data_IF_518024357706
#
_entry.id   IF_518024357706
#
_cell.length_a   1.000
_cell.length_b   1.000
_cell.length_c   1.000
_cell.angle_alpha   90.00
_cell.angle_beta   90.00
_cell.angle_gamma   90.00
#
_symmetry.space_group_name_H-M   'P 1'
#
loop_
_entity.id
_entity.type
_entity.pdbx_description
1 polymer ?
#
# COMPACT_ATOMS: atom_id res chain seq x y z
N UNK A 1 -14.13 5.77 14.27
CA UNK A 1 -12.11 6.49 13.99
C UNK A 1 -11.44 6.11 15.44
N UNK A 2 -10.67 5.35 15.10
CA UNK A 2 -9.56 5.06 16.63
C UNK A 2 -8.52 5.68 15.91
N UNK A 3 -7.88 6.94 17.10
CA UNK A 3 -5.98 6.93 17.46
C UNK A 3 -6.09 8.59 16.38
N UNK A 4 -7.07 9.19 16.56
CA UNK A 4 -7.24 10.77 16.45
C UNK A 4 -7.23 11.47 17.87
N UNK A 5 -6.66 12.09 18.61
CA UNK A 5 -7.04 13.16 19.49
C UNK A 5 -6.98 14.49 18.95
N UNK A 6 -8.45 15.22 19.02
CA UNK A 6 -8.63 16.42 18.73
C UNK A 6 -8.51 17.18 19.85
N UNK A 7 -7.50 18.35 19.86
CA UNK A 7 -7.39 19.87 20.51
C UNK A 7 -8.07 20.92 20.18
N UNK A 8 -8.90 20.96 21.57
CA UNK A 8 -9.95 21.95 21.00
C UNK A 8 -9.28 23.07 21.03
N UNK A 9 -8.41 23.75 21.79
CA UNK A 9 -7.63 25.00 22.29
C UNK A 9 -6.33 24.97 21.12
N UNK A 10 -6.50 24.48 20.02
CA UNK A 10 -5.55 24.56 18.99
C UNK A 10 -5.74 24.56 17.53
N UNK A 11 -7.44 23.98 17.60
CA UNK A 11 -7.56 23.56 16.55
C UNK A 11 -7.13 22.37 15.14
N UNK A 12 -6.06 21.62 16.07
CA UNK A 12 -5.27 20.71 15.19
C UNK A 12 -5.37 19.39 16.03
N UNK A 13 -5.39 18.36 14.69
CA UNK A 13 -5.52 16.86 14.87
C UNK A 13 -4.21 16.45 15.07
N UNK A 14 -4.02 15.66 16.22
CA UNK A 14 -3.02 15.11 16.69
C UNK A 14 -3.13 13.70 16.51
N UNK A 15 -2.25 12.85 15.14
CA UNK A 15 -2.43 11.77 14.49
C UNK A 15 -1.22 11.05 15.09
N UNK A 16 -0.38 10.35 15.88
CA UNK A 16 0.23 9.62 16.63
C UNK A 16 1.50 10.38 17.35
N UNK A 17 2.47 10.80 16.64
CA UNK A 17 3.60 11.42 16.58
C UNK A 17 3.67 12.90 15.87
N UNK A 18 3.11 13.56 14.93
CA UNK A 18 3.03 14.82 14.44
C UNK A 18 1.44 15.25 14.36
N UNK A 19 1.56 16.59 14.38
CA UNK A 19 0.92 17.62 14.63
C UNK A 19 0.45 17.68 13.34
N UNK A 20 -1.30 17.76 12.62
CA UNK A 20 -1.54 18.13 11.15
C UNK A 20 -2.30 19.60 11.33
N UNK A 21 -2.24 20.52 10.61
CA UNK A 21 -3.14 21.37 10.44
C UNK A 21 -3.66 21.45 9.40
N UNK A 22 -4.70 20.92 9.94
CA UNK A 22 -6.26 20.70 8.69
C UNK A 22 -6.51 22.23 7.79
N UNK A 23 -6.26 23.62 7.86
CA UNK A 23 -6.42 24.66 7.29
C UNK A 23 -5.13 24.46 5.99
N UNK A 24 -4.05 24.01 6.16
CA UNK A 24 -3.22 23.71 5.12
C UNK A 24 -3.13 22.47 4.88
N UNK A 25 -3.33 21.43 4.99
CA UNK A 25 -3.10 19.98 4.57
C UNK A 25 -2.17 19.30 4.55
N UNK A 26 -1.09 19.90 5.80
CA UNK A 26 0.43 19.86 5.74
C UNK A 26 0.35 19.04 7.36
N UNK A 27 1.77 18.91 7.28
CA UNK A 27 2.27 18.23 8.60
C UNK A 27 3.00 19.62 9.08
N UNK A 28 2.91 20.23 10.15
CA UNK A 28 3.56 21.13 10.86
C UNK A 28 4.97 20.39 11.48
N UNK A 29 5.17 19.26 11.37
CA UNK A 29 6.29 18.76 12.42
C UNK A 29 7.20 17.83 10.84
N UNK A 30 8.54 18.44 10.94
CA UNK A 30 9.70 17.50 10.23
C UNK A 30 9.59 16.05 10.78
N UNK A 31 9.05 15.13 9.27
CA UNK A 31 10.03 14.10 8.97
C UNK A 31 10.40 13.38 9.88
N UNK A 32 10.62 12.23 10.91
CA UNK A 32 11.89 11.81 11.86
C UNK A 32 12.80 11.05 10.68
N UNK A 33 12.29 10.25 9.28
CA UNK A 33 13.34 10.11 8.78
C UNK A 33 13.80 10.82 7.84
N UNK A 34 13.78 12.23 7.87
CA UNK A 34 14.42 13.47 6.98
C UNK A 34 14.35 13.19 5.52
N UNK A 35 15.17 13.57 4.78
CA UNK A 35 15.09 13.77 3.41
C UNK A 35 15.46 12.12 2.34
N UNK A 36 15.69 11.71 3.24
CA UNK A 36 14.91 9.70 2.88
C UNK A 36 13.39 9.17 2.50
N UNK A 37 12.25 10.36 3.11
CA UNK A 37 10.94 10.39 3.05
C UNK A 37 10.48 10.67 1.71
N UNK A 38 11.81 11.62 1.34
CA UNK A 38 11.26 12.43 -0.26
C UNK A 38 11.68 13.86 0.26
N UNK A 39 11.14 14.69 -1.68
CA UNK A 39 12.26 15.93 -1.55
C UNK A 39 11.11 17.08 -0.66
N UNK A 40 9.73 16.82 -0.18
CA UNK A 40 8.92 17.66 0.86
C UNK A 40 8.97 16.54 1.90
N UNK A 41 9.44 17.12 2.96
CA UNK A 41 9.39 16.62 4.21
C UNK A 41 7.51 16.74 4.94
N UNK A 42 7.25 17.84 4.33
CA UNK A 42 6.21 18.27 4.96
C UNK A 42 4.50 17.71 4.24
N UNK A 43 4.91 17.23 3.10
CA UNK A 43 3.81 16.68 1.27
C UNK A 43 3.17 15.56 2.85
N UNK A 44 1.95 15.62 2.87
CA UNK A 44 0.51 14.26 3.01
C UNK A 44 0.73 13.29 1.61
N UNK A 45 0.55 12.18 1.95
CA UNK A 45 0.63 11.27 1.29
C UNK A 45 0.07 11.30 0.23
N UNK A 46 0.31 11.07 -1.18
CA UNK A 46 -0.27 11.51 -2.43
C UNK A 46 -1.56 10.81 -3.12
N UNK A 47 -2.00 10.29 -1.94
CA UNK A 47 -3.76 9.74 -2.14
C UNK A 47 -4.13 9.26 -0.91
N UNK A 48 -5.33 10.65 -0.24
CA UNK A 48 -5.86 10.60 0.87
C UNK A 48 -7.37 10.13 1.06
N UNK A 49 -7.34 9.13 -0.09
CA UNK A 49 -8.89 8.55 -0.15
C UNK A 49 -8.49 7.00 0.02
N UNK A 50 -7.29 6.41 0.37
CA UNK A 50 -7.59 4.87 0.22
C UNK A 50 -6.35 4.70 0.79
N UNK A 51 -5.01 5.00 1.44
CA UNK A 51 -3.79 4.47 2.20
C UNK A 51 -4.14 5.57 3.01
N UNK A 52 -4.25 4.93 4.31
CA UNK A 52 -4.66 5.02 5.81
C UNK A 52 -2.76 4.15 6.11
N UNK A 53 -1.99 5.06 5.92
CA UNK A 53 -0.62 4.65 6.44
C UNK A 53 -0.45 4.66 7.98
N UNK A 54 -0.58 4.20 9.05
CA UNK A 54 -0.97 4.33 10.20
C UNK A 54 0.42 4.55 11.14
N UNK A 55 1.44 4.25 10.36
CA UNK A 55 2.34 4.39 10.73
C UNK A 55 3.45 5.02 10.02
N UNK A 56 3.68 5.83 9.19
CA UNK A 56 4.48 6.79 8.27
C UNK A 56 5.67 6.09 7.53
N UNK A 57 5.78 4.26 7.96
CA UNK A 57 7.07 3.78 7.88
C UNK A 57 7.32 2.85 6.77
N UNK A 58 5.89 2.53 5.79
CA UNK A 58 6.30 1.40 4.87
C UNK A 58 5.92 1.75 3.42
N UNK A 59 6.50 2.73 3.06
CA UNK A 59 6.99 3.47 1.76
C UNK A 59 7.06 3.06 0.38
N UNK A 60 7.73 1.66 0.65
CA UNK A 60 8.18 0.63 -0.20
C UNK A 60 7.29 -1.16 0.02
N UNK A 61 6.94 -1.40 -0.90
CA UNK A 61 6.66 -2.64 -1.27
C UNK A 61 7.24 -3.62 -2.40
N UNK A 62 7.91 -4.85 -2.13
CA UNK A 62 8.64 -5.39 -3.06
C UNK A 62 8.02 -6.90 -3.55
N UNK A 63 8.02 -7.18 -4.86
CA UNK A 63 7.17 -8.27 -5.46
C UNK A 63 8.81 -9.41 -5.58
N UNK A 64 8.14 -10.14 -6.02
CA UNK A 64 8.91 -11.16 -5.95
C UNK A 64 9.18 -11.85 -7.21
N UNK A 65 10.34 -12.06 -8.10
CA UNK A 65 10.46 -13.57 -9.11
C UNK A 65 11.32 -14.05 -8.88
N UNK A 66 10.93 -14.98 -9.57
CA UNK A 66 12.58 -15.80 -9.94
C UNK A 66 13.59 -15.13 -10.22
N UNK A 67 15.25 -15.38 -9.31
CA UNK A 67 16.26 -14.61 -10.15
C UNK A 67 16.72 -14.79 -11.78
N UNK A 68 16.92 -13.43 -12.07
CA UNK A 68 16.79 -13.11 -13.51
C UNK A 68 15.66 -12.72 -14.14
N UNK A 69 14.57 -12.87 -13.82
CA UNK A 69 13.27 -12.52 -14.09
C UNK A 69 12.48 -11.19 -13.93
N UNK A 70 11.45 -10.84 -14.95
CA UNK A 70 10.78 -9.94 -14.63
C UNK A 70 9.85 -10.31 -13.39
N UNK A 71 9.25 -9.30 -12.82
CA UNK A 71 8.01 -9.55 -11.73
C UNK A 71 6.76 -9.98 -11.92
N UNK A 72 6.22 -10.47 -12.58
CA UNK A 72 4.78 -10.98 -13.02
C UNK A 72 3.50 -10.38 -11.79
N UNK A 73 2.80 -9.61 -12.05
CA UNK A 73 1.41 -8.62 -10.91
C UNK A 73 0.26 -9.45 -12.32
N UNK A 74 0.32 -10.63 -12.97
CA UNK A 74 -1.05 -11.56 -13.28
C UNK A 74 -1.17 -12.44 -12.46
N UNK A 75 -2.41 -12.49 -11.73
CA UNK A 75 -2.68 -13.10 -10.50
C UNK A 75 -2.77 -14.54 -10.44
N UNK A 76 -2.37 -15.72 -10.16
CA UNK A 76 -2.39 -17.16 -10.20
C UNK A 76 -4.18 -17.25 -9.43
N UNK A 77 -4.86 -18.67 -10.46
CA UNK A 77 -5.95 -18.55 -9.49
C UNK A 77 -6.07 -18.43 -8.50
N UNK A 78 -4.95 -19.12 -7.10
CA UNK A 78 -5.35 -19.22 -5.99
C UNK A 78 -4.96 -17.98 -5.00
N UNK A 79 -4.28 -17.24 -5.90
CA UNK A 79 -4.28 -15.62 -4.92
C UNK A 79 -5.21 -14.95 -4.84
N UNK A 80 -6.67 -15.19 -6.05
CA UNK A 80 -7.98 -14.21 -6.10
C UNK A 80 -9.10 -15.24 -5.49
N UNK A 81 -9.89 -14.38 -5.01
CA UNK A 81 -11.56 -14.88 -4.45
C UNK A 81 -12.42 -14.49 -5.17
N UNK A 82 -13.72 -15.14 -5.93
CA UNK A 82 -14.76 -14.95 -6.71
C UNK A 82 -15.64 -14.72 -5.31
N UNK A 83 -16.77 -13.92 -5.95
CA UNK A 83 -17.89 -14.25 -5.21
C UNK A 83 -18.91 -14.61 -5.84
N UNK A 84 -19.53 -15.62 -5.41
CA UNK A 84 -20.41 -16.79 -6.14
C UNK A 84 -21.44 -15.56 -6.13
N UNK A 85 -21.67 -14.50 -5.86
CA UNK A 85 -23.61 -13.89 -5.93
C UNK A 85 -22.94 -13.08 -6.70
N UNK A 86 -22.40 -12.47 -7.04
CA UNK A 86 -22.11 -11.23 -7.91
C UNK A 86 -20.61 -11.49 -9.07
N UNK A 87 -20.17 -12.72 -9.03
CA UNK A 87 -19.21 -13.23 -10.09
C UNK A 87 -17.87 -12.30 -10.31
N UNK A 88 -17.76 -11.37 -9.00
CA UNK A 88 -16.73 -10.48 -9.24
C UNK A 88 -15.51 -10.39 -7.92
N UNK A 89 -14.14 -10.21 -8.25
CA UNK A 89 -12.83 -10.49 -7.40
C UNK A 89 -13.52 -9.81 -5.99
N UNK A 90 -13.20 -10.53 -5.08
CA UNK A 90 -14.08 -10.09 -3.84
C UNK A 90 -12.24 -9.48 -3.10
N UNK A 91 -12.45 -8.52 -2.45
CA UNK A 91 -11.18 -7.12 -2.01
C UNK A 91 -10.80 -7.63 -0.95
N UNK A 92 -10.46 -9.73 -0.75
CA UNK A 92 -9.78 -9.74 0.95
C UNK A 92 -8.76 -10.61 0.25
N UNK A 93 -8.55 -11.58 -0.78
CA UNK A 93 -7.42 -11.95 -1.45
C UNK A 93 -6.82 -11.56 -2.58
N UNK A 94 -5.55 -11.56 -2.60
CA UNK A 94 -4.65 -10.45 -4.17
C UNK A 94 -3.48 -11.18 -4.06
N UNK A 95 -2.85 -10.40 -4.83
CA UNK A 95 -1.04 -10.82 -5.41
C UNK A 95 -0.35 -9.98 -3.85
N UNK A 96 0.77 -11.10 -3.59
CA UNK A 96 1.54 -11.19 -2.13
C UNK A 96 2.62 -10.30 -3.19
N UNK A 97 2.84 -9.22 -1.71
CA UNK A 97 3.99 -8.35 -1.58
C UNK A 97 4.36 -8.19 -0.34
N UNK A 98 5.42 -7.25 -0.27
CA UNK A 98 6.04 -7.55 1.14
C UNK A 98 6.55 -6.62 1.08
N UNK A 99 6.63 -6.13 3.05
CA UNK A 99 7.06 -4.64 2.96
C UNK A 99 8.96 -4.72 3.55
N UNK A 100 9.57 -5.71 3.14
CA UNK A 100 11.16 -5.47 3.29
C UNK A 100 11.51 -6.53 2.45
N UNK A 101 12.86 -6.13 1.81
CA UNK A 101 13.43 -6.92 1.00
C UNK A 101 13.50 -8.13 1.46
N UNK A 102 14.01 -8.04 2.85
CA UNK A 102 14.87 -9.21 3.46
C UNK A 102 13.74 -10.51 3.02
N UNK A 103 12.38 -10.62 3.27
CA UNK A 103 11.09 -11.64 3.05
C UNK A 103 11.07 -12.40 2.14
N UNK A 104 11.18 -11.64 0.69
CA UNK A 104 11.52 -11.77 -0.51
C UNK A 104 12.54 -12.99 -0.48
N UNK A 105 13.92 -12.34 -0.21
CA UNK A 105 15.31 -13.11 -0.70
C UNK A 105 15.18 -14.29 -0.11
N UNK A 106 14.55 -13.86 1.35
CA UNK A 106 14.79 -15.80 2.60
C UNK A 106 13.69 -16.60 1.68
N UNK A 107 12.54 -16.25 0.70
CA UNK A 107 12.15 -17.16 0.41
C UNK A 107 12.34 -17.60 -0.93
N UNK A 108 13.76 -17.38 -1.67
CA UNK A 108 14.13 -17.49 -2.67
C UNK A 108 14.00 -16.90 -3.73
N UNK A 109 13.57 -15.48 -3.82
CA UNK A 109 13.09 -14.68 -5.08
C UNK A 109 14.09 -13.12 -4.77
N UNK A 110 14.03 -12.71 -6.54
CA UNK A 110 14.41 -11.62 -6.28
C UNK A 110 14.00 -9.96 -6.02
N UNK A 111 13.75 -9.55 -5.10
CA UNK A 111 12.64 -8.71 -4.64
C UNK A 111 13.61 -7.08 -5.63
N UNK A 112 11.67 -7.04 -6.20
CA UNK A 112 11.56 -5.45 -7.16
C UNK A 112 10.82 -4.85 -6.24
N UNK A 113 11.17 -3.65 -6.26
CA UNK A 113 10.33 -2.08 -5.53
C UNK A 113 9.40 -1.64 -6.11
N UNK A 114 7.84 -2.14 -5.77
CA UNK A 114 7.15 -1.61 -6.34
C UNK A 114 6.93 -0.07 -6.34
N UNK A 115 6.63 0.55 -7.73
CA UNK A 115 6.72 1.71 -8.03
C UNK A 115 5.35 2.30 -7.97
N UNK A 116 5.23 2.81 -6.29
CA UNK A 116 3.76 3.30 -5.89
C UNK A 116 2.90 4.08 -6.47
N UNK A 117 3.86 4.93 -7.23
CA UNK A 117 2.94 5.65 -8.46
C UNK A 117 1.86 5.77 -9.75
N UNK A 118 2.32 4.21 -9.68
CA UNK A 118 1.65 3.23 -11.06
C UNK A 118 0.84 2.30 -10.34
N UNK A 119 0.48 2.46 -9.30
CA UNK A 119 -0.30 1.61 -8.28
C UNK A 119 -2.50 2.17 -8.81
N UNK A 120 -3.03 1.94 -9.16
CA UNK A 120 -3.87 2.72 -9.42
C UNK A 120 -5.01 2.71 -8.11
N UNK A 121 -5.63 3.84 -7.65
CA UNK A 121 -7.16 4.08 -7.21
C UNK A 121 -8.17 2.56 -6.55
N UNK A 122 -8.35 1.96 -7.99
CA UNK A 122 -9.11 0.42 -7.69
C UNK A 122 -8.03 -0.51 -7.81
N UNK A 123 -7.16 -0.24 -6.98
CA UNK A 123 -6.68 -1.58 -6.00
C UNK A 123 -6.10 -0.81 -4.61
N UNK A 124 -6.01 -1.46 -3.39
CA UNK A 124 -5.39 -1.16 -2.54
C UNK A 124 -4.31 -2.17 -1.38
N UNK A 125 -3.66 -2.18 -1.23
CA UNK A 125 -2.85 -3.00 -0.46
C UNK A 125 -3.46 -3.28 0.88
N UNK A 126 -3.82 -4.44 1.69
CA UNK A 126 -4.28 -5.08 2.67
C UNK A 126 -3.22 -6.10 3.11
N UNK A 127 -2.93 -6.06 4.86
CA UNK A 127 -2.20 -6.86 5.86
C UNK A 127 -2.92 -8.04 5.69
N UNK A 128 -2.52 -9.27 5.29
CA UNK A 128 -3.51 -10.34 5.61
C UNK A 128 -2.93 -11.26 6.52
N UNK A 129 -3.37 -12.16 7.46
CA UNK A 129 -2.98 -13.57 8.37
C UNK A 129 -1.64 -12.96 9.55
N UNK A 130 -1.12 -13.35 10.13
CA UNK A 130 -0.61 -13.70 11.00
C UNK A 130 0.83 -12.98 10.44
N UNK A 131 1.94 -13.22 9.33
CA UNK A 131 2.78 -12.51 9.22
C UNK A 131 2.44 -10.88 8.91
N UNK A 132 2.95 -10.19 9.62
CA UNK A 132 3.54 -8.96 9.64
C UNK A 132 4.36 -8.19 8.14
N UNK A 133 4.92 -9.42 7.71
CA UNK A 133 5.75 -8.75 6.86
C UNK A 133 5.17 -8.89 5.37
N UNK A 134 3.94 -9.95 5.19
CA UNK A 134 3.03 -10.10 4.00
C UNK A 134 2.36 -9.48 3.76
N UNK A 135 1.41 -8.68 2.41
CA UNK A 135 0.77 -8.05 2.33
C UNK A 135 0.36 -8.74 0.86
N UNK A 136 -0.98 -8.00 0.74
CA UNK A 136 -1.57 -8.63 -0.61
C UNK A 136 -2.15 -6.98 -1.53
N UNK A 137 -1.82 -7.31 -2.98
CA UNK A 137 -2.46 -6.44 -3.47
C UNK A 137 -3.81 -6.64 -3.97
N UNK A 138 -5.11 -5.78 -3.57
CA UNK A 138 -6.58 -6.61 -3.76
C UNK A 138 -6.98 -5.58 -4.28
N UNK A 139 -8.48 -5.52 -5.52
CA UNK A 139 -8.81 -4.69 -5.48
C UNK A 139 -9.86 -3.88 -4.56
N UNK A 140 -9.80 -2.42 -4.54
CA UNK A 140 -10.28 -1.54 -3.79
C UNK A 140 -12.27 -1.49 -3.34
N UNK A 141 -12.68 -2.01 -4.45
CA UNK A 141 -14.00 -2.28 -4.64
C UNK A 141 -13.87 -3.92 -5.15
N UNK A 142 -15.53 -4.88 -5.25
CA UNK A 142 -15.27 -5.72 -6.12
C UNK A 142 -15.34 -5.36 -7.38
N UNK A 143 -14.70 -6.01 -8.06
CA UNK A 143 -14.64 -6.07 -9.81
C UNK A 143 -14.37 -7.18 -10.64
N UNK A 144 -14.79 -6.84 -11.94
CA UNK A 144 -14.71 -8.29 -12.72
C UNK A 144 -13.00 -8.64 -13.29
N UNK A 145 -13.19 -10.02 -12.80
CA UNK A 145 -11.38 -10.31 -12.76
C UNK A 145 -10.85 -10.10 -13.77
N UNK A 146 -11.67 -9.54 -14.77
CA UNK A 146 -10.61 -9.01 -16.23
C UNK A 146 -10.13 -7.40 -16.03
N UNK A 147 -10.83 -6.73 -15.07
CA UNK A 147 -10.48 -5.35 -14.92
C UNK A 147 -9.33 -5.60 -13.97
N UNK A 148 -9.56 -6.04 -13.28
CA UNK A 148 -8.71 -6.13 -11.77
C UNK A 148 -7.16 -6.90 -12.39
N UNK A 149 -6.79 -8.00 -13.43
CA UNK A 149 -5.73 -8.55 -13.78
C UNK A 149 -5.40 -7.09 -15.00
N UNK A 150 -6.14 -6.29 -15.30
CA UNK A 150 -5.71 -5.10 -16.26
C UNK A 150 -4.99 -3.91 -15.31
N UNK A 151 -5.68 -3.97 -14.40
CA UNK A 151 -4.75 -2.60 -13.22
C UNK A 151 -3.47 -3.22 -13.16
N UNK A 152 -3.60 -4.40 -12.32
CA UNK A 152 -2.47 -5.19 -12.08
C UNK A 152 -1.18 -5.27 -12.83
N UNK A 153 -1.77 -5.16 -14.20
CA UNK A 153 -0.81 -5.04 -15.60
C UNK A 153 0.41 -3.93 -15.36
N UNK A 154 -0.84 -2.51 -15.19
CA UNK A 154 -0.28 -0.96 -14.72
C UNK A 154 0.87 -0.95 -14.52
N UNK A 155 0.62 -2.06 -13.33
CA UNK A 155 2.04 -1.41 -11.62
C UNK A 155 3.07 -1.85 -12.41
N UNK A 156 4.08 -1.20 -11.92
CA UNK A 156 5.33 -1.20 -12.34
C UNK A 156 6.37 -1.20 -11.47
N UNK A 157 7.70 -1.72 -11.95
CA UNK A 157 8.70 -2.03 -10.52
C UNK A 157 10.05 -1.02 -10.89
N UNK A 158 10.77 -0.37 -9.61
CA UNK A 158 11.79 0.75 -9.88
C UNK A 158 12.95 -0.46 -10.14
#
# INVERSE_FOLDING_TARGET
MQGQYYDTESGLHYNSYRYYDPACGVFISQDPIGLKGGLNPYQFAVNTLGWVDPLGLSSCFYRGSKPGETPSFAPKPNEYKIDPTTGNVKTTHGVSVFDNRTSVSSKGFEPHNIDMTTVSDKLKIIQRGNDLKHFEIVPSQQMPLADYITELTKIKVQ
#
